data_IF_777400512710
#
_entry.id   IF_777400512710
#
_cell.length_a   1.000
_cell.length_b   1.000
_cell.length_c   1.000
_cell.angle_alpha   90.00
_cell.angle_beta   90.00
_cell.angle_gamma   90.00
#
_symmetry.space_group_name_H-M   'P 1'
#
loop_
_entity.id
_entity.type
_entity.pdbx_description
1 polymer ?
#
# COMPACT_ATOMS: atom_id res chain seq x y z
N UNK A 1 -16.47 4.93 11.44
CA UNK A 1 -14.84 4.36 12.01
C UNK A 1 -14.11 4.44 11.14
N UNK A 2 -12.63 4.82 11.56
CA UNK A 2 -11.77 4.77 11.14
C UNK A 2 -11.09 3.30 11.30
N UNK A 3 -10.80 3.11 9.63
CA UNK A 3 -9.83 1.77 9.67
C UNK A 3 -8.00 1.99 9.76
N UNK A 4 -8.05 1.18 9.89
CA UNK A 4 -6.43 1.61 10.13
C UNK A 4 -5.52 -0.16 8.67
N UNK A 5 -4.64 0.48 7.98
CA UNK A 5 -3.70 -0.32 7.27
C UNK A 5 -2.13 -0.04 6.88
N UNK A 6 -1.60 -1.48 7.22
CA UNK A 6 -0.40 -1.37 7.37
C UNK A 6 0.40 -1.48 5.80
N UNK A 7 1.38 -0.38 5.66
CA UNK A 7 1.87 0.26 4.63
C UNK A 7 3.03 -0.34 4.12
N UNK A 8 3.48 -0.59 3.40
CA UNK A 8 5.12 -1.18 3.28
C UNK A 8 5.33 -0.16 2.11
N UNK A 9 6.49 0.86 2.53
CA UNK A 9 7.39 1.39 1.83
C UNK A 9 8.35 0.94 1.57
N UNK A 10 9.29 1.31 0.65
CA UNK A 10 10.26 1.09 -0.01
C UNK A 10 11.08 2.06 -1.37
N UNK A 11 12.24 2.36 -1.84
CA UNK A 11 12.55 3.08 -2.20
C UNK A 11 13.28 2.22 -3.49
N UNK A 12 13.11 2.65 -4.63
CA UNK A 12 13.44 2.16 -5.73
C UNK A 12 14.67 3.17 -5.92
N UNK A 13 15.23 2.33 -7.06
CA UNK A 13 16.92 2.93 -7.74
C UNK A 13 16.53 3.87 -8.42
N UNK A 14 15.18 4.50 -8.91
CA UNK A 14 15.25 5.76 -9.46
C UNK A 14 15.16 6.97 -8.27
N UNK A 15 15.05 6.66 -7.03
CA UNK A 15 14.61 7.71 -6.06
C UNK A 15 13.45 7.92 -6.05
N UNK A 16 12.59 7.00 -6.13
CA UNK A 16 10.96 6.98 -5.76
C UNK A 16 10.78 6.08 -4.68
N UNK A 17 9.66 6.93 -4.02
CA UNK A 17 9.30 6.11 -3.05
C UNK A 17 7.74 5.12 -3.33
N UNK A 18 8.14 4.46 -2.83
CA UNK A 18 6.89 3.15 -3.43
C UNK A 18 6.17 2.79 -1.96
N UNK A 19 4.76 2.83 -2.25
CA UNK A 19 4.17 2.32 -0.91
C UNK A 19 2.89 1.54 -1.58
N UNK A 20 2.90 0.12 -0.73
CA UNK A 20 1.91 -0.70 -1.29
C UNK A 20 1.08 -1.59 0.40
N UNK A 21 0.07 -1.85 -0.38
CA UNK A 21 -0.76 -2.29 0.97
C UNK A 21 -0.97 -3.65 0.87
N UNK A 22 -0.38 -4.66 1.82
CA UNK A 22 -0.67 -5.84 1.69
C UNK A 22 -1.92 -6.37 1.82
N UNK A 23 -2.79 -5.59 2.71
CA UNK A 23 -4.02 -6.16 3.01
C UNK A 23 -5.24 -6.10 1.84
N UNK A 24 -4.79 -5.05 0.65
CA UNK A 24 -5.18 -4.55 -0.64
C UNK A 24 -4.67 -5.25 -1.47
N UNK A 25 -5.15 -6.10 -1.99
CA UNK A 25 -4.22 -6.88 -3.64
C UNK A 25 -4.37 -5.75 -4.71
N UNK A 26 -3.58 -5.19 -4.98
CA UNK A 26 -2.99 -4.37 -5.89
C UNK A 26 -3.22 -2.62 -5.43
N UNK A 27 -3.27 -2.52 -4.37
CA UNK A 27 -2.63 -1.16 -4.12
C UNK A 27 -1.88 -0.56 -3.43
N UNK A 28 -1.40 0.20 -4.45
CA UNK A 28 -0.02 0.72 -4.66
C UNK A 28 0.04 2.25 -5.38
N UNK A 29 1.11 2.83 -4.94
CA UNK A 29 1.40 3.83 -5.27
C UNK A 29 2.89 3.95 -4.96
N UNK A 30 3.24 5.89 -5.58
CA UNK A 30 4.63 6.29 -6.07
C UNK A 30 4.72 7.54 -6.07
N UNK A 31 5.95 8.06 -5.28
CA UNK A 31 6.05 8.97 -5.03
C UNK A 31 7.28 10.14 -4.89
N UNK A 32 7.86 11.11 -5.00
CA UNK A 32 9.20 11.08 -4.68
C UNK A 32 9.62 11.73 -3.55
N UNK A 33 8.71 12.18 -2.53
CA UNK A 33 8.41 12.59 -1.48
C UNK A 33 7.92 11.83 -0.16
N UNK A 34 8.09 11.20 1.31
CA UNK A 34 7.53 10.13 1.81
C UNK A 34 6.29 11.21 2.25
N UNK A 35 6.12 12.49 1.96
CA UNK A 35 5.00 13.21 2.73
C UNK A 35 3.75 13.23 1.28
N UNK A 36 4.21 13.55 0.01
CA UNK A 36 3.11 12.96 -0.95
C UNK A 36 3.20 11.52 -1.41
N UNK A 37 3.57 10.86 -1.07
CA UNK A 37 3.28 9.39 -0.74
C UNK A 37 2.23 8.74 0.05
N UNK A 38 2.55 9.57 1.55
CA UNK A 38 1.69 9.15 2.02
C UNK A 38 0.23 9.81 1.54
N UNK A 39 -0.09 10.69 1.28
CA UNK A 39 -1.15 11.20 1.07
C UNK A 39 -1.90 10.48 -0.63
N UNK A 40 -0.93 9.97 -1.32
CA UNK A 40 -1.17 9.67 -2.04
C UNK A 40 -2.02 8.01 -1.94
N UNK A 41 -0.70 7.44 -1.21
CA UNK A 41 -1.40 6.09 -0.44
C UNK A 41 -3.08 5.85 -0.25
N UNK A 42 -2.71 7.13 1.16
CA UNK A 42 -4.49 7.43 1.69
C UNK A 42 -5.09 7.20 0.30
N UNK A 43 -5.23 8.39 -0.87
CA UNK A 43 -5.96 8.05 -1.70
C UNK A 43 -6.42 7.04 -2.33
N UNK A 44 -5.26 5.98 -2.88
CA UNK A 44 -5.14 4.83 -2.96
C UNK A 44 -6.11 3.97 -2.67
N UNK A 45 -5.91 3.66 -1.25
CA UNK A 45 -6.47 2.74 -0.61
C UNK A 45 -7.66 3.04 -0.48
N UNK A 46 -8.54 4.65 -0.36
CA UNK A 46 -10.30 5.00 -0.56
C UNK A 46 -10.64 4.51 -2.01
N UNK A 47 -9.69 4.60 -2.87
CA UNK A 47 -10.35 3.74 -4.20
C UNK A 47 -10.27 2.83 -4.34
N UNK A 48 -9.29 1.90 -3.72
CA UNK A 48 -9.50 0.44 -3.50
C UNK A 48 -10.59 -0.21 -2.83
N UNK A 49 -11.13 0.93 -1.52
CA UNK A 49 -11.94 0.51 -1.32
C UNK A 49 -13.30 0.42 -2.15
N UNK A 50 -13.42 1.42 -2.76
CA UNK A 50 -14.74 2.02 -3.44
C UNK A 50 -14.87 0.98 -4.73
N UNK A 51 -13.53 0.55 -5.25
CA UNK A 51 -13.79 0.07 -6.66
C UNK A 51 -14.33 -1.62 -6.13
N UNK A 52 -13.75 -2.06 -5.25
CA UNK A 52 -13.74 -3.11 -4.49
C UNK A 52 -14.90 -3.60 -3.58
N UNK A 53 -15.28 -2.97 -3.14
CA UNK A 53 -16.68 -3.07 -2.65
C UNK A 53 -17.42 -4.29 -2.67
N UNK A 54 -16.98 -5.22 -2.08
CA UNK A 54 -18.13 -6.54 -1.43
C UNK A 54 -17.63 -7.46 -2.10
N UNK A 55 -16.36 -6.93 -2.85
CA UNK A 55 -16.13 -8.62 -4.13
C UNK A 55 -14.71 -8.31 -4.03
N UNK A 56 -14.12 -7.78 -2.95
CA UNK A 56 -12.09 -8.25 -3.20
C UNK A 56 -12.12 -9.11 -1.97
N UNK A 57 -11.23 -9.84 -1.97
CA UNK A 57 -10.35 -10.76 -1.14
C UNK A 57 -9.31 -9.76 -0.51
N UNK A 58 -9.70 -10.02 0.85
CA UNK A 58 -9.08 -8.55 2.25
C UNK A 58 -7.67 -9.99 2.43
N UNK A 59 -6.69 -9.52 2.22
CA UNK A 59 -5.47 -10.43 3.00
C UNK A 59 -5.23 -9.93 4.32
N UNK A 60 -4.44 -10.74 5.50
CA UNK A 60 -4.15 -10.57 6.57
C UNK A 60 -2.60 -9.97 6.41
N UNK A 61 -1.74 -9.14 6.77
CA UNK A 61 -0.54 -8.57 6.79
C UNK A 61 -0.18 -9.51 7.52
N UNK A 62 0.95 -10.38 7.56
CA UNK A 62 1.05 -11.48 8.82
C UNK A 62 3.04 -11.14 9.32
N UNK A 63 3.85 -10.15 7.77
CA UNK A 63 4.88 -9.95 8.65
C UNK A 63 5.89 -9.95 7.16
N UNK A 64 6.95 -9.60 7.41
CA UNK A 64 7.98 -9.42 6.50
C UNK A 64 8.80 -10.34 6.68
N UNK A 65 9.08 -11.29 5.65
CA UNK A 65 10.61 -12.43 5.99
C UNK A 65 11.39 -12.36 4.82
N UNK A 66 13.05 -12.09 5.28
CA UNK A 66 14.25 -12.42 4.54
C UNK A 66 14.16 -13.65 4.02
N UNK A 67 14.35 -13.99 3.06
CA UNK A 67 15.20 -15.18 2.13
C UNK A 67 15.97 -15.03 1.19
N UNK A 68 17.04 -15.43 1.71
CA UNK A 68 18.77 -15.70 0.89
C UNK A 68 18.37 -17.04 -0.23
N UNK A 69 19.01 -16.65 -1.34
CA UNK A 69 18.68 -17.90 -2.59
C UNK A 69 19.93 -17.58 -2.81
#
# INVERSE_FOLDING_TARGET
MARQFDVDVEKDSDGFFVASVPALAGCHTQARSLDQLMERIKEAIELCLEVQEGDFEQLDFVGVQRVTV
#
